data_IF_584935931146
#
_entry.id   IF_584935931146
#
_cell.length_a   1.000
_cell.length_b   1.000
_cell.length_c   1.000
_cell.angle_alpha   90.00
_cell.angle_beta   90.00
_cell.angle_gamma   90.00
#
_symmetry.space_group_name_H-M   'P 1'
#
loop_
_entity.id
_entity.type
_entity.pdbx_description
1 polymer ?
#
# COMPACT_ATOMS: atom_id res chain seq x y z
N UNK A 1 1.85 1.38 -8.82
CA UNK A 1 2.61 2.62 -9.10
C UNK A 1 4.11 3.27 -8.50
N UNK A 2 5.11 3.40 -8.91
CA UNK A 2 6.02 4.33 -8.20
C UNK A 2 6.69 5.07 -9.01
N UNK A 3 7.43 6.00 -8.31
CA UNK A 3 8.43 6.84 -9.02
C UNK A 3 8.53 7.47 -10.63
N UNK A 4 7.41 8.21 -10.47
CA UNK A 4 7.09 8.91 -11.75
C UNK A 4 6.89 10.34 -11.60
N UNK A 5 7.27 11.51 -12.38
CA UNK A 5 6.93 12.28 -12.29
C UNK A 5 5.97 13.27 -11.80
N UNK A 6 5.69 14.48 -10.98
CA UNK A 6 4.17 14.56 -10.58
C UNK A 6 3.15 15.05 -11.65
N UNK A 7 2.13 14.34 -11.59
CA UNK A 7 0.89 14.16 -12.37
C UNK A 7 -0.03 14.68 -11.62
N UNK A 8 -0.98 15.03 -11.95
CA UNK A 8 -2.82 15.54 -11.91
C UNK A 8 -3.28 14.72 -12.63
N UNK A 9 -4.27 13.60 -11.72
CA UNK A 9 -5.55 12.95 -12.64
C UNK A 9 -6.14 13.91 -12.80
N UNK A 10 -7.13 13.50 -13.83
CA UNK A 10 -8.73 14.29 -13.92
C UNK A 10 -9.30 14.42 -12.66
N UNK A 11 -9.28 13.95 -11.86
CA UNK A 11 -9.64 14.08 -10.64
C UNK A 11 -9.21 15.01 -9.67
N UNK A 12 -7.80 15.82 -10.37
CA UNK A 12 -7.37 16.71 -9.54
C UNK A 12 -6.46 15.76 -8.07
N UNK A 13 -6.09 14.80 -8.17
CA UNK A 13 -5.27 14.11 -7.03
C UNK A 13 -4.05 13.90 -7.94
N UNK A 14 -3.08 13.79 -7.14
CA UNK A 14 -1.43 13.44 -7.39
C UNK A 14 -1.45 11.86 -7.58
N UNK A 15 -1.36 10.81 -8.68
CA UNK A 15 -1.43 10.00 -9.65
C UNK A 15 -1.04 8.66 -8.84
N UNK A 16 -0.06 8.98 -8.20
CA UNK A 16 0.44 7.58 -7.37
C UNK A 16 -0.38 7.48 -5.93
N UNK A 17 -0.65 8.48 -5.47
CA UNK A 17 -1.67 9.16 -4.30
C UNK A 17 -2.98 7.67 -4.61
N UNK A 18 -3.37 8.71 -5.51
CA UNK A 18 -5.17 8.16 -6.45
C UNK A 18 -4.41 6.81 -6.68
N UNK A 19 -4.13 6.19 -7.52
CA UNK A 19 -3.90 4.67 -7.91
C UNK A 19 -3.83 3.88 -6.55
N UNK A 20 -2.54 4.48 -5.49
CA UNK A 20 -2.09 3.37 -4.71
C UNK A 20 -2.88 3.27 -3.48
N UNK A 21 -3.28 4.51 -2.79
CA UNK A 21 -4.55 4.46 -2.30
C UNK A 21 -6.17 5.04 -2.50
N UNK A 22 -6.15 5.65 -2.93
CA UNK A 22 -7.55 6.26 -2.91
C UNK A 22 -8.87 5.07 -3.63
N UNK A 23 -8.12 4.83 -4.68
CA UNK A 23 -8.87 3.72 -5.30
C UNK A 23 -8.88 2.83 -5.03
N UNK A 24 -8.09 2.27 -4.05
CA UNK A 24 -8.15 0.82 -3.12
C UNK A 24 -8.94 1.38 -2.26
N UNK A 25 -8.90 2.25 -1.68
CA UNK A 25 -9.85 2.75 -0.60
C UNK A 25 -11.29 2.57 -1.31
N UNK A 26 -11.58 2.80 -1.87
CA UNK A 26 -12.81 3.42 -2.71
C UNK A 26 -13.71 1.67 -3.10
N UNK A 27 -12.72 1.21 -3.70
CA UNK A 27 -13.21 -0.60 -4.32
C UNK A 27 -13.63 -0.94 -2.90
N UNK A 28 -12.35 -0.91 -1.69
CA UNK A 28 -12.69 -1.89 -0.80
C UNK A 28 -14.03 -1.40 -0.06
N UNK A 29 -13.90 -0.28 0.46
CA UNK A 29 -15.14 -0.03 0.57
C UNK A 29 -16.37 0.18 -0.11
N UNK A 30 -16.67 0.02 -1.22
CA UNK A 30 -17.62 -0.53 -1.98
C UNK A 30 -18.03 -1.95 -1.71
N UNK A 31 -16.89 -2.71 -1.65
CA UNK A 31 -17.32 -4.50 -1.71
C UNK A 31 -17.46 -4.90 -0.37
N UNK A 32 -17.55 -4.03 0.86
CA UNK A 32 -17.61 -4.60 2.56
C UNK A 32 -19.00 -5.71 2.54
N UNK A 33 -20.00 -4.95 2.05
CA UNK A 33 -21.43 -5.98 2.03
C UNK A 33 -21.21 -7.36 1.63
N UNK A 34 -20.28 -7.43 0.40
CA UNK A 34 -20.06 -8.81 -0.47
C UNK A 34 -18.83 -9.41 0.48
N UNK A 35 -18.27 -8.77 1.01
CA UNK A 35 -16.72 -9.36 2.15
C UNK A 35 -17.30 -9.78 3.11
N UNK A 36 -18.52 -9.21 4.06
CA UNK A 36 -19.66 -9.19 4.89
C UNK A 36 -20.29 -10.68 4.64
N UNK A 37 -21.10 -10.73 3.35
CA UNK A 37 -21.91 -11.86 3.12
C UNK A 37 -21.05 -13.01 2.56
N UNK A 38 -19.46 -13.33 2.46
CA UNK A 38 -18.82 -14.33 2.57
C UNK A 38 -18.29 -15.07 4.01
N UNK A 39 -18.91 -14.37 5.02
CA UNK A 39 -18.44 -14.67 6.73
C UNK A 39 -17.12 -14.53 7.09
N UNK A 40 -16.13 -15.37 5.75
CA UNK A 40 -14.70 -14.95 6.53
C UNK A 40 -14.12 -14.77 5.24
N UNK A 41 -13.85 -13.61 5.41
CA UNK A 41 -12.57 -12.67 4.13
C UNK A 41 -11.60 -11.51 4.58
N UNK A 42 -10.95 -11.74 3.60
CA UNK A 42 -9.53 -11.00 4.11
C UNK A 42 -9.51 -9.74 2.46
N UNK A 43 -9.05 -8.85 3.49
CA UNK A 43 -8.02 -7.53 2.32
C UNK A 43 -6.60 -7.68 3.01
N UNK A 44 -5.77 -7.81 2.05
CA UNK A 44 -4.76 -7.46 1.61
C UNK A 44 -3.57 -6.37 0.78
N UNK A 45 -3.72 -5.81 1.52
CA UNK A 45 -2.88 -4.09 1.21
C UNK A 45 -1.58 -4.65 0.94
N UNK A 46 -0.93 -4.13 -0.53
CA UNK A 46 0.19 -4.15 -0.73
C UNK A 46 1.06 -2.68 -0.05
N UNK A 47 2.11 -3.06 0.62
CA UNK A 47 2.44 -2.20 1.01
C UNK A 47 3.98 -2.04 0.70
N UNK A 48 5.17 -1.44 1.07
CA UNK A 48 6.48 -1.47 1.24
C UNK A 48 7.24 -0.92 2.36
N UNK A 49 8.46 -1.44 2.23
CA UNK A 49 9.61 -0.88 2.92
C UNK A 49 9.61 0.30 3.03
N UNK A 50 9.12 1.10 1.60
CA UNK A 50 9.48 2.60 1.25
C UNK A 50 8.49 3.55 2.52
N UNK A 51 7.27 2.42 3.17
CA UNK A 51 6.36 3.62 4.49
C UNK A 51 7.71 4.09 5.38
N UNK A 52 8.73 3.39 5.61
CA UNK A 52 10.07 3.88 6.43
C UNK A 52 10.32 4.86 6.20
N UNK A 53 10.34 5.58 4.92
CA UNK A 53 10.96 6.59 4.56
C UNK A 53 10.01 8.21 4.90
N UNK A 54 8.97 8.00 5.65
CA UNK A 54 7.98 8.98 5.74
C UNK A 54 8.07 8.57 7.29
N UNK A 55 9.08 9.73 7.87
CA UNK A 55 9.13 9.91 9.42
C UNK A 55 8.25 10.67 10.13
N UNK A 56 7.71 11.77 9.29
CA UNK A 56 6.84 12.36 10.14
C UNK A 56 5.12 12.53 9.76
N UNK A 57 4.64 11.54 9.83
CA UNK A 57 3.23 10.92 8.92
C UNK A 57 2.72 11.39 7.37
N UNK A 58 1.47 11.25 7.40
CA UNK A 58 1.04 12.09 6.19
C UNK A 58 0.59 13.68 5.89
N UNK A 59 1.59 14.08 4.80
CA UNK A 59 0.83 15.59 4.81
C UNK A 59 -0.74 15.89 4.34
N UNK A 60 -1.15 15.94 4.83
CA UNK A 60 -3.24 16.04 4.78
C UNK A 60 -3.47 17.53 3.84
N UNK A 61 -2.74 18.70 4.16
CA UNK A 61 -2.69 19.80 3.60
C UNK A 61 -2.00 20.08 2.26
N UNK A 62 -1.20 19.42 1.55
CA UNK A 62 -0.61 19.17 0.28
C UNK A 62 -0.46 18.24 -0.30
N UNK A 63 -1.90 17.21 -0.49
CA UNK A 63 -1.58 15.68 -0.91
C UNK A 63 -1.40 15.82 -2.15
N UNK A 64 -1.79 17.10 -2.94
CA UNK A 64 -1.47 17.93 -4.46
C UNK A 64 0.10 17.52 -4.49
N UNK A 65 1.18 17.95 -3.76
CA UNK A 65 2.06 18.70 -3.45
C UNK A 65 2.10 20.02 -4.42
N UNK A 66 1.53 20.74 -4.37
CA UNK A 66 1.19 22.31 -5.05
C UNK A 66 2.12 23.04 -4.07
N UNK A 67 2.26 23.37 -2.87
CA UNK A 67 2.82 23.74 -1.83
C UNK A 67 4.20 23.43 -1.47
N UNK A 68 4.33 22.61 -1.78
CA UNK A 68 5.91 21.47 -1.43
C UNK A 68 7.06 21.36 -2.93
N UNK A 69 8.20 21.23 -3.02
CA UNK A 69 8.66 20.26 -3.90
C UNK A 69 8.50 18.92 -3.91
N UNK A 70 8.13 18.34 -4.74
CA UNK A 70 7.51 16.73 -5.46
C UNK A 70 8.43 16.12 -4.92
N UNK A 71 8.43 15.28 -4.67
CA UNK A 71 9.70 14.52 -4.63
C UNK A 71 9.15 13.05 -4.90
N UNK A 72 9.63 12.07 -6.18
CA UNK A 72 8.92 10.63 -6.57
C UNK A 72 9.00 9.50 -5.11
N UNK A 73 10.23 10.15 -4.45
CA UNK A 73 9.89 9.01 -3.22
C UNK A 73 9.07 9.30 -2.43
N UNK A 74 8.71 9.95 -1.84
CA UNK A 74 8.15 10.64 -0.69
C UNK A 74 6.76 10.55 -0.89
N UNK A 75 6.45 10.65 -2.35
CA UNK A 75 4.79 10.45 -2.56
C UNK A 75 4.60 8.51 -2.86
N UNK A 76 5.55 8.19 -3.18
CA UNK A 76 5.63 6.31 -2.87
C UNK A 76 5.55 5.98 -1.92
N UNK A 77 6.44 6.43 -0.88
CA UNK A 77 6.24 6.15 0.57
C UNK A 77 5.02 6.53 1.24
N UNK A 78 4.47 7.37 0.94
CA UNK A 78 3.61 8.23 1.47
C UNK A 78 1.84 6.80 1.05
N UNK A 79 2.24 6.81 -0.09
CA UNK A 79 0.85 5.59 -0.55
C UNK A 79 1.17 4.31 0.27
N UNK A 80 2.11 3.81 0.48
CA UNK A 80 2.60 2.92 1.14
C UNK A 80 2.70 3.32 2.63
N UNK A 81 2.68 4.11 3.16
CA UNK A 81 2.19 4.40 4.56
C UNK A 81 1.08 4.35 4.75
N UNK A 82 -0.09 4.97 3.75
CA UNK A 82 -1.65 4.77 3.58
C UNK A 82 -2.07 3.72 3.61
N UNK A 83 -1.13 2.97 3.18
CA UNK A 83 -1.71 1.70 2.78
C UNK A 83 -1.64 0.62 4.03
N UNK A 84 -0.67 0.74 5.28
CA UNK A 84 -0.93 0.13 6.18
C UNK A 84 -2.17 0.85 7.27
N UNK A 85 -2.16 1.75 7.10
CA UNK A 85 -2.86 2.91 8.15
C UNK A 85 -4.16 2.42 7.64
N UNK A 86 -4.53 2.84 6.33
CA UNK A 86 -5.83 1.73 5.79
C UNK A 86 -6.06 0.56 6.52
N UNK A 87 -5.24 -0.64 6.27
CA UNK A 87 -5.48 -1.81 6.42
C UNK A 87 -5.87 -2.02 8.34
N UNK A 88 -4.87 -1.37 8.76
CA UNK A 88 -5.13 -1.24 10.40
C UNK A 88 -6.37 -0.71 10.29
N UNK A 89 -7.09 0.47 9.89
CA UNK A 89 -8.59 1.16 10.54
C UNK A 89 -9.63 0.60 9.38
N UNK A 90 -9.37 -0.32 8.56
CA UNK A 90 -10.74 -0.91 7.74
C UNK A 90 -10.49 -2.28 8.79
N UNK A 91 -9.47 -2.90 9.48
CA UNK A 91 -9.90 -4.48 9.71
C UNK A 91 -10.33 -4.01 11.36
N UNK A 92 -9.91 -2.82 11.65
CA UNK A 92 -10.87 -2.36 13.28
C UNK A 92 -12.03 -2.24 12.88
N UNK A 93 -12.75 -1.50 11.96
CA UNK A 93 -14.20 -1.09 11.59
C UNK A 93 -15.17 -2.50 11.42
N UNK A 94 -14.21 -3.14 10.32
CA UNK A 94 -14.93 -4.59 10.01
C UNK A 94 -14.74 -5.90 10.45
N UNK A 95 -14.24 -6.30 11.48
CA UNK A 95 -13.51 -7.26 12.28
C UNK A 95 -15.14 -8.12 12.90
N UNK A 96 -15.71 -7.19 13.21
CA UNK A 96 -17.14 -7.45 14.07
C UNK A 96 -18.26 -8.57 12.27
N UNK A 97 -18.04 -8.07 11.69
CA UNK A 97 -18.43 -7.95 10.52
C UNK A 97 -17.65 -9.99 9.57
N UNK A 98 -17.02 -9.92 10.30
CA UNK A 98 -16.24 -11.28 9.59
C UNK A 98 -14.93 -11.14 8.58
N UNK A 99 -14.44 -9.56 8.33
CA UNK A 99 -13.26 -9.33 7.60
C UNK A 99 -12.27 -8.86 8.50
N UNK A 100 -11.13 -9.55 7.77
CA UNK A 100 -9.60 -9.55 8.19
C UNK A 100 -9.00 -8.52 7.23
N UNK A 101 -8.26 -7.77 7.74
CA UNK A 101 -6.94 -6.85 7.35
C UNK A 101 -5.53 -6.82 7.24
N UNK A 102 -5.05 -6.87 6.23
CA UNK A 102 -3.60 -6.74 7.05
C UNK A 102 -2.84 -6.52 5.59
N UNK A 103 -1.91 -5.84 5.75
CA UNK A 103 -0.85 -4.78 4.71
C UNK A 103 0.11 -5.71 5.28
N UNK A 104 1.16 -5.64 3.85
CA UNK A 104 2.08 -7.04 3.60
C UNK A 104 3.42 -6.02 2.77
N UNK A 105 4.48 -6.36 3.19
CA UNK A 105 5.85 -6.01 1.87
C UNK A 105 5.83 -7.41 1.54
N UNK A 106 5.97 -7.42 -0.10
CA UNK A 106 5.88 -8.80 -0.67
C UNK A 106 7.61 -8.94 -0.92
N UNK A 107 8.80 -8.11 -0.21
CA UNK A 107 10.33 -8.31 -0.96
C UNK A 107 10.43 -7.22 -1.88
N UNK A 108 11.79 -7.02 -2.06
CA UNK A 108 12.10 -6.66 -2.81
C UNK A 108 12.18 -7.61 -4.78
N UNK A 109 10.98 -7.54 -5.10
CA UNK A 109 11.06 -8.61 -6.00
C UNK A 109 11.56 -7.77 -7.77
N UNK A 110 12.14 -8.82 -8.30
CA UNK A 110 12.61 -8.60 -9.88
C UNK A 110 11.43 -8.01 -10.57
N UNK A 111 10.87 -6.92 -10.37
CA UNK A 111 9.81 -6.28 -11.42
C UNK A 111 10.05 -5.74 -12.94
N UNK A 112 8.91 -5.87 -14.00
CA UNK A 112 9.39 -4.99 -14.66
C UNK A 112 9.78 -3.65 -14.17
N UNK A 113 9.90 -2.80 -13.14
CA UNK A 113 10.51 -1.74 -13.04
C UNK A 113 12.16 -2.19 -12.92
N UNK A 114 12.77 -3.12 -12.57
CA UNK A 114 13.75 -3.40 -12.77
C UNK A 114 14.56 -3.58 -13.65
N UNK A 115 13.78 -3.65 -14.54
CA UNK A 115 13.83 -3.92 -16.42
C UNK A 115 13.98 -3.47 -17.22
N UNK A 116 12.73 -1.87 -16.30
CA UNK A 116 13.26 -0.60 -17.48
C UNK A 116 14.45 0.30 -16.84
N UNK A 117 15.01 0.14 -15.81
CA UNK A 117 16.52 0.63 -15.16
C UNK A 117 17.67 -0.34 -16.24
N UNK A 118 17.34 -1.59 -15.98
CA UNK A 118 18.04 -2.68 -16.23
C UNK A 118 18.64 -1.88 -18.82
N UNK A 119 17.56 -1.73 -18.94
CA UNK A 119 17.50 -1.34 -20.21
C UNK A 119 18.59 0.01 -20.63
N UNK A 120 18.56 0.90 -19.65
CA UNK A 120 18.86 1.83 -19.51
C UNK A 120 20.67 2.21 -19.20
N UNK A 121 21.27 0.66 -18.68
CA UNK A 121 22.58 0.72 -18.43
C UNK A 121 23.15 0.44 -19.34
N UNK A 122 24.76 0.60 -19.40
CA UNK A 122 25.75 0.32 -20.52
C UNK A 122 25.57 -1.23 -20.70
N UNK A 123 26.23 -2.08 -21.76
CA UNK A 123 25.76 -3.22 -21.94
C UNK A 123 26.76 -4.26 -21.14
N UNK A 124 27.90 -3.92 -21.16
CA UNK A 124 28.78 -4.26 -20.42
C UNK A 124 28.63 -4.32 -18.86
N UNK A 125 27.29 -3.62 -18.22
CA UNK A 125 27.33 -3.07 -16.54
C UNK A 125 26.10 -4.73 -16.24
N UNK A 126 25.10 -4.39 -17.57
CA UNK A 126 24.25 -5.86 -17.38
C UNK A 126 24.09 -7.17 -16.49
N UNK A 127 25.43 -7.56 -17.04
CA UNK A 127 25.75 -9.10 -15.88
C UNK A 127 25.96 -8.66 -14.61
N UNK A 128 26.97 -7.89 -14.50
CA UNK A 128 27.31 -7.44 -13.05
C UNK A 128 26.02 -6.97 -12.16
N UNK A 129 25.27 -6.34 -13.00
CA UNK A 129 23.83 -5.89 -11.77
C UNK A 129 23.10 -7.05 -12.61
N UNK A 130 22.43 -7.85 -12.75
CA UNK A 130 21.93 -9.12 -13.14
C UNK A 130 22.67 -9.92 -12.00
N UNK A 131 24.10 -10.02 -12.02
CA UNK A 131 24.01 -10.98 -10.51
C UNK A 131 24.08 -10.56 -9.38
N UNK A 132 24.24 -9.16 -9.15
CA UNK A 132 23.96 -8.68 -7.81
C UNK A 132 22.43 -8.64 -7.50
N UNK A 133 21.47 -8.06 -8.75
CA UNK A 133 20.22 -8.47 -8.47
C UNK A 133 19.62 -9.54 -7.95
N UNK A 134 20.45 -11.22 -8.72
CA UNK A 134 20.30 -12.00 -8.10
C UNK A 134 19.87 -12.62 -6.76
N UNK A 135 21.06 -12.16 -5.91
CA UNK A 135 21.63 -11.74 -4.76
C UNK A 135 20.56 -11.56 -3.55
N UNK A 136 20.01 -10.27 -4.21
CA UNK A 136 19.24 -9.17 -3.01
C UNK A 136 17.73 -9.18 -3.83
N UNK A 137 17.44 -9.49 -4.75
CA UNK A 137 15.52 -9.51 -5.52
C UNK A 137 15.15 -10.97 -5.44
N UNK A 138 13.86 -10.80 -4.56
CA UNK A 138 13.15 -12.55 -4.95
C UNK A 138 12.59 -12.57 -6.21
N UNK A 139 12.12 -13.72 -6.19
CA UNK A 139 11.51 -14.17 -7.62
C UNK A 139 10.01 -13.61 -7.28
N UNK A 140 9.28 -13.26 -8.50
CA UNK A 140 7.72 -13.03 -8.51
C UNK A 140 7.17 -14.12 -7.31
N UNK A 141 7.61 -15.37 -7.77
CA UNK A 141 7.29 -16.13 -7.23
C UNK A 141 7.51 -16.60 -5.31
N UNK A 142 8.65 -16.16 -4.80
CA UNK A 142 9.10 -15.49 -3.59
C UNK A 142 8.30 -14.62 -3.37
N UNK A 143 7.91 -13.12 -3.84
CA UNK A 143 7.35 -12.07 -3.60
C UNK A 143 5.83 -12.37 -2.82
N UNK A 144 5.14 -13.01 -4.16
CA UNK A 144 3.90 -13.78 -3.59
C UNK A 144 3.55 -13.95 -2.18
N UNK A 145 4.29 -15.12 -1.76
CA UNK A 145 4.75 -15.68 -0.65
C UNK A 145 4.15 -14.90 0.65
N UNK A 146 4.40 -13.64 1.10
CA UNK A 146 3.97 -13.31 1.92
C UNK A 146 2.30 -12.84 1.38
N UNK A 147 1.86 -12.40 0.67
CA UNK A 147 0.50 -12.20 -0.16
C UNK A 147 -0.47 -13.46 0.17
N UNK A 148 0.13 -14.73 -0.34
CA UNK A 148 -0.72 -15.70 -0.59
C UNK A 148 -0.29 -16.19 1.56
N UNK A 149 -0.04 -16.06 1.89
CA UNK A 149 0.37 -16.08 3.74
C UNK A 149 -0.99 -15.63 4.24
N UNK A 150 -0.56 -13.76 4.02
CA UNK A 150 -2.15 -13.04 4.64
C UNK A 150 -3.71 -13.71 4.06
N UNK A 151 -2.98 -13.95 2.31
CA UNK A 151 -4.96 -14.27 2.19
C UNK A 151 -5.47 -15.89 2.56
N UNK A 152 -4.33 -16.71 2.68
CA UNK A 152 -5.01 -18.26 2.44
C UNK A 152 -4.36 -18.64 4.18
N UNK A 153 -3.26 -18.32 5.18
CA UNK A 153 -2.89 -18.86 6.16
C UNK A 153 -4.52 -19.34 7.05
N UNK A 154 -4.76 -20.05 7.60
CA UNK A 154 -6.05 -20.79 8.47
C UNK A 154 -5.44 -19.83 10.11
N UNK A 155 -4.01 -19.87 10.11
CA UNK A 155 -4.12 -19.09 11.99
C UNK A 155 -3.64 -17.55 12.24
N UNK A 156 -4.42 -16.83 10.64
CA UNK A 156 -4.36 -15.77 11.30
C UNK A 156 -5.93 -15.59 10.70
N UNK A 157 -7.11 -16.09 11.17
CA UNK A 157 -8.28 -15.93 11.05
C UNK A 157 -8.71 -15.10 12.39
N UNK A 158 -8.09 -14.94 13.33
CA UNK A 158 -8.24 -14.06 14.53
C UNK A 158 -7.28 -12.43 14.68
N UNK A 159 -6.88 -12.59 13.54
CA UNK A 159 -5.91 -11.42 13.75
C UNK A 159 -6.30 -10.35 12.83
N UNK A 160 -6.37 -9.25 12.61
CA UNK A 160 -6.17 -7.99 12.23
C UNK A 160 -5.75 -7.29 12.03
N UNK A 161 -5.22 -6.22 10.86
CA UNK A 161 -5.04 -4.94 10.87
C UNK A 161 -2.97 -4.80 11.29
N UNK A 162 -2.69 -6.05 11.08
CA UNK A 162 -0.97 -6.20 11.23
C UNK A 162 -0.11 -5.88 9.98
N UNK A 163 0.70 -5.75 10.16
CA UNK A 163 1.60 -5.84 8.61
C UNK A 163 3.01 -6.95 8.81
N UNK A 164 2.81 -7.67 7.80
CA UNK A 164 3.48 -8.88 7.43
C UNK A 164 4.35 -8.65 6.42
N UNK A 165 5.87 -9.30 6.69
CA UNK A 165 7.19 -9.59 5.55
C UNK A 165 7.36 -10.70 5.83
N UNK A 166 7.87 -11.36 4.94
CA UNK A 166 8.62 -12.36 4.96
C UNK A 166 7.69 -13.65 5.84
N UNK A 167 6.61 -13.57 5.51
CA UNK A 167 5.25 -14.52 5.99
C UNK A 167 5.22 -14.34 7.70
N UNK A 168 5.73 -13.43 8.13
CA UNK A 168 5.72 -13.04 9.47
C UNK A 168 4.89 -11.44 10.20
N UNK A 169 4.74 -11.59 11.44
CA UNK A 169 4.06 -10.47 11.32
C UNK A 169 5.68 -9.47 11.95
N UNK A 170 5.44 -7.72 11.35
CA UNK A 170 6.43 -7.03 11.14
C UNK A 170 6.28 -5.78 11.97
N UNK A 171 6.76 -4.96 12.90
CA UNK A 171 6.64 -3.70 13.49
C UNK A 171 6.80 -2.75 12.35
N UNK A 172 5.73 -2.25 12.02
CA UNK A 172 5.98 -0.97 10.93
C UNK A 172 6.89 0.22 11.42
N UNK A 173 6.74 0.98 10.65
CA UNK A 173 7.33 2.69 10.92
C UNK A 173 6.41 3.30 12.10
N UNK A 174 6.58 3.91 13.28
CA UNK A 174 6.53 4.74 13.92
C UNK A 174 5.13 5.08 13.69
N UNK A 175 4.88 5.92 12.41
CA UNK A 175 4.06 6.35 11.55
C UNK A 175 2.87 5.65 11.63
N UNK A 176 3.47 4.69 10.95
CA UNK A 176 2.10 3.35 10.60
C UNK A 176 1.93 2.25 11.84
N UNK A 177 2.20 2.65 12.89
CA UNK A 177 1.83 2.27 14.22
C UNK A 177 0.53 3.25 15.12
N UNK A 178 0.74 4.04 14.55
CA UNK A 178 -0.56 5.39 15.28
C UNK A 178 -1.92 4.98 14.87
N UNK A 179 -2.80 4.67 15.81
CA UNK A 179 -3.93 4.37 15.58
C UNK A 179 -4.71 5.77 15.49
N UNK A 180 -4.31 6.38 15.80
CA UNK A 180 -4.83 7.91 15.49
C UNK A 180 -4.73 8.36 13.91
N UNK A 181 -3.71 8.41 13.47
CA UNK A 181 -3.42 8.58 12.17
C UNK A 181 -4.15 7.77 11.25
N UNK A 182 -4.27 6.43 11.74
CA UNK A 182 -5.16 5.60 11.02
C UNK A 182 -6.17 5.93 10.67
N UNK A 183 -7.26 6.46 12.21
CA UNK A 183 -8.42 7.50 11.81
C UNK A 183 -8.80 8.71 11.36
N UNK A 184 -7.39 9.14 11.05
CA UNK A 184 -7.58 10.60 10.42
C UNK A 184 -7.04 10.27 9.04
N UNK A 185 -6.46 9.36 7.97
CA UNK A 185 -6.10 8.89 7.06
C UNK A 185 -7.51 8.59 6.60
N UNK A 186 -8.60 7.66 7.56
CA UNK A 186 -9.88 7.03 6.90
C UNK A 186 -10.78 8.20 6.75
N UNK A 187 -10.91 9.32 7.65
CA UNK A 187 -11.59 10.65 7.63
C UNK A 187 -11.42 11.30 6.29
N UNK A 188 -10.00 11.60 6.20
CA UNK A 188 -9.70 11.98 4.71
C UNK A 188 -9.92 11.42 3.41
N UNK A 189 -9.34 10.26 3.40
CA UNK A 189 -9.89 9.55 2.26
C UNK A 189 -11.55 9.45 2.20
N UNK A 190 -12.07 9.50 3.18
CA UNK A 190 -13.39 9.70 2.75
C UNK A 190 -14.09 10.56 1.90
N UNK A 191 -13.22 11.76 2.60
CA UNK A 191 -14.07 13.12 2.54
C UNK A 191 -13.69 13.31 0.68
N UNK A 192 -12.30 12.98 0.36
CA UNK A 192 -11.45 13.13 -1.10
C UNK A 192 -12.21 12.49 -1.82
N UNK A 193 -12.78 11.00 -1.23
CA UNK A 193 -13.80 10.33 -1.91
C UNK A 193 -15.13 10.73 -2.25
N UNK A 194 -15.90 11.14 -1.18
CA UNK A 194 -16.34 11.35 -1.48
C UNK A 194 -17.36 12.66 -2.37
N UNK A 195 -16.07 13.43 -2.71
CA UNK A 195 -16.18 14.53 -3.53
C UNK A 195 -16.43 14.08 -4.82
N UNK A 196 -15.20 13.03 -4.92
CA UNK A 196 -15.26 12.35 -6.25
C UNK A 196 -16.04 11.21 -7.07
N UNK A 197 -16.78 10.96 -5.97
CA UNK A 197 -17.54 9.63 -6.32
C UNK A 197 -19.33 9.96 -5.70
N UNK A 198 -19.86 9.21 -6.85
CA UNK A 198 -21.81 9.73 -6.53
C UNK A 198 -21.63 8.32 -5.72
N UNK A 199 -21.24 7.20 -5.46
CA UNK A 199 -20.91 6.12 -5.09
C UNK A 199 -21.15 6.57 -2.83
N UNK A 200 -21.83 6.33 -2.54
CA UNK A 200 -21.92 6.66 -0.91
C UNK A 200 -20.85 5.44 -0.16
N UNK A 201 -19.90 5.75 0.57
CA UNK A 201 -19.51 5.11 1.00
C UNK A 201 -20.28 4.89 2.51
N UNK A 202 -20.70 3.79 3.01
CA UNK A 202 -21.59 3.73 4.22
C UNK A 202 -20.42 3.55 5.39
#
# INVERSE_FOLDING_TARGET
>A
MAFIPRTLTEDNLELVTQVNHFANFLLTNLLVDLLAAAGKSRVVMVSSLAHGWVQNGLNYEDVTWEKSQYSMTAAYGNSKLANILFAKEFGRRHQERGIRSYSVHPGTVLTELGRDIRNKLPVFLVPVTDYLSSLFLMTPKGGAQTILHCAVEPGLSQETGLYYANCQVKTPSKAAQSSEEARKLWQFSSDIVGDISPLKIR
#
